data_IF_715191678046
#
_entry.id   IF_715191678046
#
_cell.length_a   1.000
_cell.length_b   1.000
_cell.length_c   1.000
_cell.angle_alpha   90.00
_cell.angle_beta   90.00
_cell.angle_gamma   90.00
#
_symmetry.space_group_name_H-M   'P 1'
#
loop_
_entity.id
_entity.type
_entity.pdbx_description
1 polymer ?
#
# COMPACT_ATOMS: atom_id res chain seq x y z
N UNK A 1 -22.57 -5.53 16.77
CA UNK A 1 -21.85 -6.76 16.85
C UNK A 1 -21.16 -6.82 16.04
N UNK A 2 -20.19 -6.08 14.95
CA UNK A 2 -19.87 -6.08 13.43
C UNK A 2 -18.33 -6.14 13.86
N UNK A 3 -17.27 -5.14 14.73
CA UNK A 3 -16.00 -5.46 14.53
C UNK A 3 -15.29 -6.52 14.76
N UNK A 4 -15.76 -7.51 15.60
CA UNK A 4 -15.21 -8.64 16.20
C UNK A 4 -15.00 -9.75 15.16
N UNK A 5 -16.20 -9.91 14.83
CA UNK A 5 -16.76 -11.05 13.56
C UNK A 5 -15.46 -10.78 12.41
N UNK A 6 -15.52 -9.40 11.95
CA UNK A 6 -14.42 -8.92 10.51
C UNK A 6 -12.85 -9.57 11.15
N UNK A 7 -12.50 -8.73 12.91
CA UNK A 7 -11.05 -9.50 13.00
C UNK A 7 -10.95 -11.20 13.33
N UNK A 8 -12.20 -12.04 13.48
CA UNK A 8 -12.13 -13.30 13.24
C UNK A 8 -11.31 -13.90 11.73
N UNK A 9 -12.49 -12.95 10.90
CA UNK A 9 -12.16 -13.43 9.51
C UNK A 9 -10.96 -13.14 8.83
N UNK A 10 -10.49 -12.12 9.10
CA UNK A 10 -9.04 -11.78 8.85
C UNK A 10 -7.98 -12.59 9.42
N UNK A 11 -8.06 -12.67 10.46
CA UNK A 11 -6.91 -14.08 11.34
C UNK A 11 -7.35 -14.91 10.08
N UNK A 12 -8.37 -15.44 9.96
CA UNK A 12 -8.56 -16.83 9.07
C UNK A 12 -8.18 -16.78 7.87
N UNK A 13 -8.02 -15.59 7.11
CA UNK A 13 -7.46 -15.56 5.79
C UNK A 13 -6.24 -15.49 6.03
N UNK A 14 -5.79 -14.59 6.81
CA UNK A 14 -3.67 -14.69 7.32
C UNK A 14 -3.08 -16.11 7.61
N UNK A 15 -3.94 -17.31 8.55
CA UNK A 15 -3.72 -17.84 8.86
C UNK A 15 -3.40 -19.37 7.54
N UNK A 16 -4.64 -19.21 6.64
CA UNK A 16 -4.35 -19.96 5.30
C UNK A 16 -3.35 -19.21 4.21
N UNK A 17 -3.13 -17.74 4.09
CA UNK A 17 -2.23 -17.39 3.39
C UNK A 17 -0.72 -17.64 4.04
N UNK A 18 -0.91 -17.58 5.35
CA UNK A 18 0.32 -18.32 5.97
C UNK A 18 0.87 -19.52 5.60
N UNK A 19 0.00 -20.39 6.02
CA UNK A 19 -0.01 -21.89 5.53
C UNK A 19 0.36 -22.37 3.55
N UNK A 20 -0.47 -21.69 3.07
CA UNK A 20 -0.16 -21.34 1.47
C UNK A 20 0.94 -20.30 0.87
N UNK A 21 1.52 -19.81 1.44
CA UNK A 21 2.25 -18.99 1.21
C UNK A 21 2.06 -18.09 0.30
N UNK A 22 0.32 -17.96 -0.31
CA UNK A 22 0.20 -16.79 -1.20
C UNK A 22 -1.24 -16.81 -0.97
N UNK A 23 -1.95 -16.07 -1.56
CA UNK A 23 -3.57 -15.63 -1.52
C UNK A 23 -3.85 -14.92 -2.65
N UNK A 24 -4.73 -15.36 -3.00
CA UNK A 24 -5.79 -14.94 -4.39
C UNK A 24 -6.45 -13.93 -4.35
N UNK A 25 -6.70 -12.91 -5.15
CA UNK A 25 -7.89 -11.97 -5.01
C UNK A 25 -9.33 -12.32 -4.77
N UNK A 26 -9.18 -13.23 -5.59
CA UNK A 26 -10.69 -14.48 -5.16
C UNK A 26 -10.99 -14.63 -3.70
N UNK A 27 -9.95 -15.26 -2.92
CA UNK A 27 -9.82 -15.21 -1.53
C UNK A 27 -9.67 -14.05 -0.38
N UNK A 28 -9.28 -13.48 -0.83
CA UNK A 28 -9.54 -11.76 -0.10
C UNK A 28 -10.85 -11.43 0.16
N UNK A 29 -11.09 -11.04 -1.54
CA UNK A 29 -12.74 -10.87 -1.98
C UNK A 29 -13.49 -11.89 -1.27
N UNK A 30 -13.78 -13.30 -0.83
CA UNK A 30 -14.86 -13.77 -0.17
C UNK A 30 -14.25 -13.85 1.09
N UNK A 31 -13.62 -13.58 1.69
CA UNK A 31 -13.76 -13.19 2.90
C UNK A 31 -14.06 -11.77 3.82
N UNK A 32 -13.48 -10.88 2.90
CA UNK A 32 -14.24 -9.29 3.13
C UNK A 32 -15.74 -9.34 3.20
N UNK A 33 -16.26 -8.95 3.89
CA UNK A 33 -17.96 -8.69 4.05
C UNK A 33 -17.87 -7.52 3.01
N UNK A 34 -19.25 -7.82 2.44
CA UNK A 34 -19.65 -6.76 1.78
C UNK A 34 -19.74 -5.49 1.71
N UNK A 35 -20.17 -4.85 3.02
CA UNK A 35 -19.75 -3.42 3.05
C UNK A 35 -18.28 -2.77 2.91
N UNK A 36 -17.25 -3.22 2.64
CA UNK A 36 -16.17 -3.11 2.01
C UNK A 36 -15.98 -3.56 0.43
N UNK A 37 -17.00 -3.03 -0.28
CA UNK A 37 -17.31 -2.92 -1.66
C UNK A 37 -16.31 -1.74 -2.47
N UNK A 38 -15.67 -1.44 -1.84
CA UNK A 38 -14.66 0.09 -2.19
C UNK A 38 -13.73 -0.55 -2.63
N UNK A 39 -13.28 -0.67 -3.61
CA UNK A 39 -11.82 -1.15 -4.30
C UNK A 39 -10.56 -0.24 -3.68
N UNK A 40 -11.04 0.61 -3.66
CA UNK A 40 -9.71 1.41 -2.42
C UNK A 40 -9.64 0.77 -0.96
N UNK A 41 -10.53 0.31 -0.22
CA UNK A 41 -10.30 -0.87 0.68
C UNK A 41 -9.91 -2.14 0.48
N UNK A 42 -10.10 -2.48 -0.41
CA UNK A 42 -9.48 -3.76 -0.56
C UNK A 42 -8.13 -3.67 -0.73
N UNK A 43 -7.54 -2.55 -1.67
CA UNK A 43 -5.92 -2.75 -1.81
C UNK A 43 -5.84 -2.48 -1.22
N UNK A 44 -5.72 -1.48 0.20
CA UNK A 44 -5.53 -1.02 1.70
C UNK A 44 -5.66 -2.83 2.54
N UNK A 45 -6.39 -3.40 2.29
CA UNK A 45 -5.94 -4.75 2.80
C UNK A 45 -5.28 -5.58 2.39
N UNK A 46 -4.96 -5.24 0.90
CA UNK A 46 -4.07 -6.01 0.00
C UNK A 46 -2.99 -5.78 0.57
N UNK A 47 -2.15 -4.99 0.39
CA UNK A 47 -0.94 -3.91 1.29
C UNK A 47 -0.64 -4.80 2.75
N UNK A 48 -1.80 -4.27 3.85
CA UNK A 48 -1.67 -4.87 4.81
C UNK A 48 -1.30 -6.24 4.90
N UNK A 49 -1.98 -7.06 4.05
CA UNK A 49 -1.27 -8.30 3.80
C UNK A 49 0.14 -8.80 3.15
N UNK A 50 0.33 -7.83 2.56
CA UNK A 50 1.69 -7.93 2.06
C UNK A 50 2.55 -7.39 3.09
N UNK A 51 2.42 -7.02 3.54
CA UNK A 51 3.16 -6.06 4.40
C UNK A 51 3.70 -7.48 5.41
N UNK A 52 2.65 -8.43 6.09
CA UNK A 52 2.75 -9.49 6.76
C UNK A 52 3.63 -10.23 6.26
N UNK A 53 4.07 -10.26 5.11
CA UNK A 53 5.23 -11.38 3.73
C UNK A 53 4.21 -12.39 3.55
N UNK A 54 2.58 -11.69 3.22
CA UNK A 54 2.05 -12.85 1.96
C UNK A 54 1.62 -12.44 0.77
N UNK A 55 2.40 -12.57 -0.55
CA UNK A 55 1.89 -12.10 -1.56
C UNK A 55 0.31 -12.60 -2.10
N UNK A 56 0.34 -11.72 -2.49
CA UNK A 56 -1.49 -11.64 -2.72
C UNK A 56 -1.35 -11.79 -4.46
N UNK A 57 -1.48 -12.71 -5.78
CA UNK A 57 -1.45 -12.88 -6.61
C UNK A 57 -3.16 -12.95 -7.51
N UNK A 58 -3.15 -12.63 -9.04
CA UNK A 58 -4.72 -12.67 -9.36
C UNK A 58 -4.79 -13.94 -9.93
N UNK A 59 -3.65 -14.89 -10.01
CA UNK A 59 -3.64 -16.44 -10.38
C UNK A 59 -3.00 -17.16 -9.47
N UNK A 60 -3.63 -18.40 -9.02
CA UNK A 60 -2.38 -19.03 -7.97
C UNK A 60 -1.21 -19.23 -8.89
N UNK A 61 0.37 -19.08 -8.25
CA UNK A 61 0.88 -19.25 -8.86
C UNK A 61 1.34 -20.73 -8.48
N UNK A 62 1.18 -21.59 -10.15
CA UNK A 62 1.78 -23.07 -10.58
C UNK A 62 2.84 -23.25 -9.32
N UNK A 63 2.87 -24.68 -9.12
CA UNK A 63 3.48 -24.92 -7.97
C UNK A 63 5.47 -25.29 -8.95
N UNK A 64 5.21 -25.10 -9.73
CA UNK A 64 7.05 -25.24 -10.07
C UNK A 64 7.47 -23.98 -9.77
N UNK A 65 7.15 -22.84 -10.01
CA UNK A 65 7.59 -21.27 -9.15
C UNK A 65 8.25 -20.80 -7.68
N UNK A 66 7.66 -22.19 -7.45
CA UNK A 66 7.46 -22.07 -5.96
C UNK A 66 9.19 -22.63 -5.37
N UNK A 67 9.59 -23.80 -6.64
CA UNK A 67 10.76 -24.41 -5.99
C UNK A 67 12.41 -23.47 -6.65
N UNK A 68 12.39 -22.09 -6.91
CA UNK A 68 13.81 -21.87 -7.13
C UNK A 68 14.03 -20.67 -6.31
N UNK A 69 13.69 -20.75 -5.06
CA UNK A 69 13.93 -19.66 -4.16
C UNK A 69 14.93 -20.11 -2.90
N UNK A 70 15.38 -21.60 -2.70
CA UNK A 70 15.75 -21.89 -1.36
C UNK A 70 17.24 -21.84 -2.11
N UNK A 71 18.07 -21.01 -0.80
CA UNK A 71 19.80 -20.91 -1.06
C UNK A 71 20.50 -19.89 -1.41
N UNK A 72 20.59 -18.89 -0.43
CA UNK A 72 21.59 -18.44 -0.80
C UNK A 72 21.74 -16.85 -0.98
N UNK A 73 21.04 -15.52 -0.25
CA UNK A 73 21.49 -14.25 -0.44
C UNK A 73 20.78 -13.28 1.08
N UNK A 74 20.90 -14.38 1.99
CA UNK A 74 20.24 -13.39 2.73
C UNK A 74 20.87 -12.48 3.85
N UNK A 75 21.99 -12.24 3.42
CA UNK A 75 23.03 -10.46 4.29
C UNK A 75 22.36 -9.53 3.73
N UNK A 76 22.54 -9.55 1.79
CA UNK A 76 22.80 -8.10 0.99
C UNK A 76 21.63 -7.22 1.01
N UNK A 77 20.12 -8.37 0.55
CA UNK A 77 18.80 -8.16 0.26
C UNK A 77 18.62 -7.49 1.54
N UNK A 78 18.69 -7.96 2.64
CA UNK A 78 18.02 -7.04 4.29
C UNK A 78 18.52 -5.74 4.20
N UNK A 79 19.59 -5.16 3.80
CA UNK A 79 20.31 -4.10 3.90
C UNK A 79 19.59 -3.08 2.67
N UNK A 80 19.15 -3.38 1.24
CA UNK A 80 18.73 -2.71 0.09
C UNK A 80 17.45 -2.64 0.70
N UNK A 81 16.60 -3.61 1.38
CA UNK A 81 15.11 -3.59 1.66
C UNK A 81 14.77 -2.37 3.02
N UNK A 82 15.87 -2.59 3.55
CA UNK A 82 15.67 -1.30 4.49
C UNK A 82 15.51 0.21 4.16
N UNK A 83 16.60 0.33 3.02
CA UNK A 83 16.73 1.42 2.06
C UNK A 83 15.92 1.89 1.02
N UNK A 84 15.19 0.64 0.61
CA UNK A 84 13.77 0.51 -0.32
C UNK A 84 12.89 1.16 0.68
N UNK A 85 12.50 0.56 2.22
CA UNK A 85 11.10 0.78 2.73
C UNK A 85 11.08 2.28 3.24
N UNK A 86 12.72 2.92 3.34
CA UNK A 86 12.50 4.25 3.75
C UNK A 86 12.43 5.17 2.53
N UNK A 87 12.79 5.09 1.97
CA UNK A 87 12.19 5.94 0.40
C UNK A 87 10.63 5.43 0.09
N UNK A 88 10.33 4.23 0.11
CA UNK A 88 8.85 4.43 0.02
C UNK A 88 8.02 4.94 1.49
N UNK A 89 8.64 5.10 2.62
CA UNK A 89 7.93 6.30 3.92
C UNK A 89 7.69 7.89 2.97
N UNK A 90 8.42 7.99 2.03
CA UNK A 90 8.77 9.40 1.63
C UNK A 90 7.81 9.63 0.35
N UNK A 91 7.15 8.64 -0.08
CA UNK A 91 6.22 7.97 -1.76
C UNK A 91 4.61 7.31 -0.96
N UNK A 92 4.41 7.32 0.17
CA UNK A 92 3.61 7.17 0.41
C UNK A 92 2.21 7.78 0.46
N UNK A 93 2.46 9.30 -0.16
CA UNK A 93 1.28 10.41 -0.45
C UNK A 93 1.70 10.88 -1.49
N UNK A 94 2.99 10.32 -2.73
CA UNK A 94 2.85 10.71 -4.41
C UNK A 94 1.93 9.95 -5.54
N UNK A 95 1.10 10.96 -5.32
CA UNK A 95 0.66 10.38 -6.81
C UNK A 95 1.42 11.20 -7.85
N UNK A 96 1.54 9.76 -9.31
CA UNK A 96 1.85 10.18 -10.27
C UNK A 96 0.97 10.91 -10.85
N UNK A 97 -0.52 11.14 -10.94
CA UNK A 97 -0.82 12.36 -11.63
C UNK A 97 -0.82 13.62 -11.69
N UNK A 98 -0.43 14.18 -12.96
CA UNK A 98 0.41 15.47 -13.07
C UNK A 98 -0.81 16.86 -12.34
N UNK A 99 -1.96 16.91 -12.41
CA UNK A 99 -2.85 17.12 -11.87
C UNK A 99 -2.82 17.28 -9.83
N UNK A 100 -2.31 15.73 -9.57
CA UNK A 100 -2.48 15.77 -7.92
C UNK A 100 -1.08 16.14 -7.95
N UNK A 101 -0.37 16.41 -8.73
CA UNK A 101 0.80 16.70 -8.35
C UNK A 101 1.04 18.05 -8.10
N UNK A 102 0.22 19.20 -9.44
CA UNK A 102 0.21 20.67 -9.03
C UNK A 102 -0.55 21.04 -7.88
N UNK A 103 -1.57 20.43 -7.90
CA UNK A 103 -2.45 20.56 -6.80
C UNK A 103 -1.65 20.67 -5.41
N UNK A 104 -1.10 19.39 -5.08
CA UNK A 104 -0.09 19.41 -4.04
C UNK A 104 0.70 20.10 -3.86
N UNK A 105 1.71 21.21 -4.79
CA UNK A 105 2.36 22.01 -4.89
C UNK A 105 1.84 23.12 -4.63
N UNK A 106 1.08 23.21 -5.40
CA UNK A 106 -0.22 24.87 -5.28
C UNK A 106 -0.63 24.75 -3.71
N UNK A 107 -0.92 23.64 -3.19
CA UNK A 107 -1.69 23.98 -1.71
C UNK A 107 0.00 23.88 -0.60
N UNK A 108 0.90 24.03 -1.26
CA UNK A 108 2.34 24.41 -0.12
C UNK A 108 2.30 25.95 0.07
N UNK A 109 1.59 26.36 -0.95
CA UNK A 109 2.03 27.95 -1.21
C UNK A 109 0.92 28.35 -0.34
N UNK A 110 0.94 29.25 0.78
CA UNK A 110 0.50 30.39 1.53
C UNK A 110 -0.54 31.16 0.22
N UNK A 111 -1.63 31.82 0.79
CA UNK A 111 -2.57 32.49 0.42
C UNK A 111 -1.60 34.30 0.93
N UNK A 112 -1.57 34.89 -0.41
CA UNK A 112 -0.97 35.92 0.36
C UNK A 112 -2.17 37.17 0.59
N UNK A 113 -1.98 37.55 1.61
CA UNK A 113 -3.05 38.85 2.06
C UNK A 113 -2.96 39.80 1.27
N UNK A 114 -3.73 40.63 1.20
CA UNK A 114 -3.58 42.10 0.39
C UNK A 114 -2.44 42.91 0.56
N UNK A 115 -1.94 43.03 1.99
CA UNK A 115 -0.83 43.74 1.94
C UNK A 115 0.53 42.82 1.13
N UNK A 116 0.12 42.11 1.04
CA UNK A 116 1.71 40.99 1.11
C UNK A 116 1.77 41.24 -0.84
N UNK A 117 0.29 41.33 -1.28
CA UNK A 117 0.18 41.71 -2.76
C UNK A 117 0.70 43.07 -3.17
N UNK A 118 0.71 44.24 -2.68
CA UNK A 118 1.14 45.03 -2.65
C UNK A 118 2.69 45.34 -2.30
N UNK A 119 2.89 44.85 -1.20
CA UNK A 119 4.41 44.42 -0.90
C UNK A 119 5.78 43.78 -2.34
N UNK A 120 4.48 42.85 -2.64
CA UNK A 120 5.30 42.35 -3.85
C UNK A 120 5.49 43.11 -5.34
N UNK A 121 4.33 43.96 -5.55
CA UNK A 121 4.18 44.85 -6.68
C UNK A 121 4.72 45.68 -7.03
N UNK A 122 5.71 46.28 -5.08
CA UNK A 122 6.37 46.99 -4.99
C UNK A 122 7.89 46.44 -5.41
N UNK A 123 8.06 45.44 -5.36
CA UNK A 123 9.68 44.81 -5.47
C UNK A 123 9.60 44.59 -6.79
N UNK A 124 8.89 44.30 -7.68
CA UNK A 124 9.15 43.93 -9.16
C UNK A 124 8.64 45.50 -9.54
#
# INVERSE_FOLDING_TARGET
MSANTQQSRLKDLIAKGKEQGYLTYAQVNDHLPDDIANPDQVEDIIRMINDIGIPVSEVAPDADSMFVGSNDTDEVAAEEAAAALAAVDSDIGRTTDPVRMYMREMGTVELLTREGEIVIAKRI
#
